data_IF_922901783168
#
_entry.id   IF_922901783168
#
_cell.length_a   1.000
_cell.length_b   1.000
_cell.length_c   1.000
_cell.angle_alpha   90.00
_cell.angle_beta   90.00
_cell.angle_gamma   90.00
#
_symmetry.space_group_name_H-M   'P 1'
#
loop_
_entity.id
_entity.type
_entity.pdbx_description
1 polymer ?
#
# COMPACT_ATOMS: atom_id res chain seq x y z
N UNK A 1 9.51 2.52 13.15
CA UNK A 1 10.46 1.67 12.62
C UNK A 1 11.48 1.92 12.30
N UNK A 2 12.18 1.73 13.19
CA UNK A 2 13.94 2.43 12.64
C UNK A 2 14.55 1.80 11.78
N UNK A 3 14.19 0.41 11.20
CA UNK A 3 14.95 -0.16 10.25
C UNK A 3 14.46 0.28 8.93
N UNK A 4 13.06 0.84 8.70
CA UNK A 4 12.55 1.55 7.89
C UNK A 4 13.20 2.87 7.34
N UNK A 5 13.03 3.54 8.56
CA UNK A 5 13.90 5.04 8.77
C UNK A 5 14.94 4.92 7.76
N UNK A 6 16.31 4.16 8.30
CA UNK A 6 17.58 3.52 8.05
C UNK A 6 17.37 3.38 5.92
N UNK A 7 16.39 2.75 5.60
CA UNK A 7 16.38 2.47 4.86
C UNK A 7 16.16 3.50 3.49
N UNK A 8 14.96 4.78 4.27
CA UNK A 8 14.77 5.38 3.53
C UNK A 8 16.06 6.53 3.70
N UNK A 9 16.45 7.02 4.36
CA UNK A 9 17.98 7.60 5.00
C UNK A 9 18.85 7.28 3.24
N UNK A 10 19.15 5.85 3.46
CA UNK A 10 20.19 4.92 2.80
C UNK A 10 20.09 4.95 1.60
N UNK A 11 18.70 4.70 1.12
CA UNK A 11 18.37 4.15 -0.29
C UNK A 11 17.22 5.34 -1.03
N UNK A 12 16.66 6.25 0.16
CA UNK A 12 15.71 6.89 -0.99
C UNK A 12 16.72 8.31 -1.46
N UNK A 13 15.47 8.62 -2.54
CA UNK A 13 15.99 9.60 -3.59
C UNK A 13 15.60 10.59 -3.00
N UNK A 14 15.69 11.58 -2.68
CA UNK A 14 14.92 13.39 -2.68
C UNK A 14 15.28 13.81 -4.05
N UNK A 15 13.80 14.43 -4.59
CA UNK A 15 13.94 15.13 -5.94
C UNK A 15 13.02 16.16 -5.79
N UNK A 16 13.60 17.74 -5.88
CA UNK A 16 13.22 18.80 -6.19
C UNK A 16 13.14 18.96 -4.17
N UNK A 17 11.85 19.59 -3.89
CA UNK A 17 11.68 20.15 -2.17
C UNK A 17 10.47 19.34 -1.49
N UNK A 18 9.86 18.08 -2.18
CA UNK A 18 8.80 18.08 -1.96
C UNK A 18 8.79 16.43 -2.48
N UNK A 19 9.25 15.62 -2.99
CA UNK A 19 9.01 14.23 -3.60
C UNK A 19 9.99 13.36 -3.07
N UNK A 20 9.94 12.55 -2.55
CA UNK A 20 11.09 11.51 -2.44
C UNK A 20 10.39 10.31 -2.84
N UNK A 21 11.56 9.51 -3.24
CA UNK A 21 11.52 8.59 -4.33
C UNK A 21 12.12 7.10 -3.94
N UNK A 22 11.38 6.22 -3.15
CA UNK A 22 11.39 4.87 -2.70
C UNK A 22 11.33 3.70 -3.38
N UNK A 23 11.60 4.13 -5.26
CA UNK A 23 11.49 2.97 -5.82
C UNK A 23 12.24 1.93 -5.52
N UNK A 24 13.55 1.90 -5.56
CA UNK A 24 14.53 0.76 -5.27
C UNK A 24 14.17 -0.47 -4.40
N UNK A 25 13.35 -0.04 -2.90
CA UNK A 25 12.65 -1.14 -2.33
C UNK A 25 11.35 -0.92 -1.97
N UNK A 26 10.80 -0.05 -2.09
CA UNK A 26 9.07 -0.09 -1.83
C UNK A 26 8.35 -0.20 -2.82
N UNK A 27 8.22 0.70 -4.07
CA UNK A 27 7.00 0.62 -4.71
C UNK A 27 7.36 0.64 -6.07
N UNK A 28 8.44 0.44 -7.10
CA UNK A 28 9.03 -0.12 -8.11
C UNK A 28 9.95 -1.92 -8.03
N UNK A 29 10.73 -1.45 -7.07
CA UNK A 29 11.55 -2.77 -6.62
C UNK A 29 10.69 -3.19 -5.13
N UNK A 30 10.27 -4.13 -5.04
CA UNK A 30 9.92 -4.75 -3.45
C UNK A 30 11.23 -5.64 -2.97
N UNK A 31 11.83 -5.01 -1.86
CA UNK A 31 12.33 -5.38 -1.09
C UNK A 31 11.84 -6.48 0.12
N UNK A 32 11.36 -7.56 -0.41
CA UNK A 32 10.72 -8.99 0.33
C UNK A 32 11.21 -9.28 1.98
N UNK A 33 12.42 -8.59 2.37
CA UNK A 33 12.67 -8.92 3.26
C UNK A 33 12.15 -7.95 4.23
N UNK A 34 12.62 -6.56 3.98
CA UNK A 34 11.85 -5.39 4.62
C UNK A 34 10.46 -5.37 4.65
N UNK A 35 9.68 -6.17 3.57
CA UNK A 35 8.72 -5.55 3.67
C UNK A 35 8.20 -7.01 4.96
N UNK A 36 9.05 -8.08 4.96
CA UNK A 36 8.46 -9.11 5.78
C UNK A 36 8.48 -8.43 7.46
N UNK A 37 9.56 -7.33 7.47
CA UNK A 37 10.14 -7.00 8.91
C UNK A 37 8.83 -5.50 9.09
N UNK A 38 8.42 -5.20 7.96
CA UNK A 38 6.97 -3.94 7.91
C UNK A 38 5.48 -4.80 8.93
N UNK A 39 5.73 -5.83 7.89
CA UNK A 39 4.45 -6.92 8.46
C UNK A 39 4.52 -7.20 10.06
N UNK A 40 5.69 -7.42 10.49
CA UNK A 40 5.91 -7.96 11.85
C UNK A 40 5.82 -6.72 12.30
N UNK A 41 6.23 -5.19 12.24
CA UNK A 41 5.63 -4.08 13.10
C UNK A 41 4.38 -4.09 12.95
N UNK A 42 3.51 -4.26 11.77
CA UNK A 42 1.87 -4.00 11.77
C UNK A 42 1.38 -4.86 13.05
N UNK A 43 1.83 -6.50 12.88
CA UNK A 43 1.16 -7.44 13.84
C UNK A 43 1.59 -7.12 15.16
N UNK A 44 2.81 -6.13 15.66
CA UNK A 44 3.05 -6.23 17.04
C UNK A 44 2.03 -4.56 17.34
N UNK A 45 1.89 -3.64 16.65
CA UNK A 45 0.85 -2.50 16.69
C UNK A 45 -0.80 -2.54 16.99
N UNK A 46 -0.81 -3.64 16.31
CA UNK A 46 -1.89 -3.92 16.06
C UNK A 46 -2.47 -5.66 16.74
N UNK A 47 -1.85 -6.03 17.57
CA UNK A 47 -1.94 -6.89 18.35
C UNK A 47 -3.04 -7.06 19.28
N UNK A 48 -3.97 -8.25 19.20
CA UNK A 48 -5.23 -8.09 19.79
C UNK A 48 -6.14 -7.40 19.31
N UNK A 49 -6.29 -6.61 18.57
CA UNK A 49 -7.13 -5.83 17.57
C UNK A 49 -8.09 -6.94 16.70
N UNK A 50 -8.21 -7.82 16.61
CA UNK A 50 -8.64 -8.81 15.83
C UNK A 50 -9.26 -8.46 14.36
N UNK A 51 -7.82 -7.91 13.85
CA UNK A 51 -7.85 -7.62 12.65
C UNK A 51 -7.85 -9.11 11.54
N UNK A 52 -9.30 -9.10 10.78
CA UNK A 52 -9.22 -10.03 10.29
C UNK A 52 -9.64 -10.03 8.50
N UNK A 53 -9.12 -8.91 7.90
CA UNK A 53 -8.99 -8.07 6.43
C UNK A 53 -7.77 -7.19 6.29
N UNK A 54 -6.95 -7.18 5.45
CA UNK A 54 -6.62 -5.52 4.88
C UNK A 54 -6.95 -5.68 4.13
N UNK A 55 -6.96 -3.99 3.69
CA UNK A 55 -7.22 -3.43 2.50
C UNK A 55 -6.43 -2.53 1.92
N UNK A 56 -6.34 -2.38 0.56
CA UNK A 56 -5.31 -1.87 0.11
C UNK A 56 -5.86 -1.46 -0.92
N UNK A 57 -4.45 -0.52 -2.19
CA UNK A 57 -4.87 -0.14 -3.15
C UNK A 57 -4.32 -0.02 -3.98
N UNK A 58 -4.49 -0.66 -5.17
CA UNK A 58 -3.71 -0.83 -6.61
C UNK A 58 -2.48 -0.20 -6.88
N UNK A 59 -1.45 -0.06 -7.63
CA UNK A 59 -1.11 -0.96 -7.21
C UNK A 59 0.32 -1.47 -6.39
N UNK A 60 0.99 -0.05 -5.87
CA UNK A 60 2.06 -0.30 -5.07
C UNK A 60 1.80 -0.85 -3.77
N UNK A 61 0.73 -0.77 -3.14
CA UNK A 61 0.46 -1.61 -1.83
C UNK A 61 -0.16 -3.05 -1.65
N UNK A 62 -0.34 -3.46 -2.94
CA UNK A 62 -0.57 -4.71 -2.92
C UNK A 62 0.65 -6.14 -2.28
N UNK A 63 1.64 -5.53 -2.99
CA UNK A 63 2.76 -6.24 -2.42
C UNK A 63 3.09 -6.44 -0.79
N UNK A 64 2.95 -5.34 -0.78
CA UNK A 64 3.38 -5.14 1.33
C UNK A 64 2.00 -5.74 2.03
N UNK A 65 1.00 -5.78 1.55
CA UNK A 65 -0.50 -6.19 2.38
C UNK A 65 -0.29 -7.74 2.15
N UNK A 66 -0.06 -7.84 1.22
CA UNK A 66 0.20 -9.63 1.16
C UNK A 66 1.16 -10.22 1.71
N UNK A 67 2.10 -10.02 2.29
CA UNK A 67 3.26 -10.12 2.61
C UNK A 67 2.95 -9.70 4.30
N UNK A 68 2.39 -8.71 4.68
CA UNK A 68 1.98 -8.04 6.51
C UNK A 68 0.44 -9.18 6.59
N UNK A 69 -0.24 -9.60 5.62
CA UNK A 69 -1.39 -10.44 6.12
C UNK A 69 -1.40 -11.69 6.63
N UNK A 70 0.12 -12.02 6.19
CA UNK A 70 0.97 -12.90 6.48
C UNK A 70 0.96 -13.54 8.08
N UNK A 71 0.90 -12.53 8.68
CA UNK A 71 1.41 -12.22 10.13
C UNK A 71 -0.09 -12.13 10.88
N UNK A 72 -1.30 -12.19 10.06
CA UNK A 72 -2.32 -11.46 10.59
C UNK A 72 -3.09 -12.89 10.37
N UNK A 73 -3.00 -14.02 8.92
CA UNK A 73 -3.53 -14.82 8.80
C UNK A 73 -5.06 -14.64 8.54
N UNK A 74 -5.36 -13.64 7.31
CA UNK A 74 -6.30 -12.86 6.82
C UNK A 74 -6.49 -12.82 5.58
N UNK A 75 -7.20 -12.34 4.93
CA UNK A 75 -6.96 -11.87 3.45
C UNK A 75 -6.91 -10.98 3.23
N UNK A 76 -6.59 -10.36 1.90
CA UNK A 76 -6.38 -8.99 1.59
C UNK A 76 -7.33 -8.84 0.69
N UNK A 77 -7.92 -7.62 0.68
CA UNK A 77 -8.32 -7.34 -0.27
C UNK A 77 -8.04 -6.08 -1.36
N UNK A 78 -8.11 -5.89 -2.53
CA UNK A 78 -7.21 -4.46 -2.93
C UNK A 78 -8.55 -4.07 -3.66
N UNK A 79 -8.60 -2.49 -3.91
CA UNK A 79 -9.72 -1.85 -4.59
C UNK A 79 -8.93 -1.13 -5.84
N UNK A 80 -9.53 -1.23 -6.95
CA UNK A 80 -8.77 -0.90 -8.19
C UNK A 80 -9.41 0.18 -8.21
N UNK A 81 -8.06 1.15 -9.22
CA UNK A 81 -8.50 2.31 -9.28
C UNK A 81 -8.83 2.13 -11.23
N UNK A 82 -9.90 3.17 -11.49
CA UNK A 82 -10.63 3.67 -12.75
C UNK A 82 -10.78 4.85 -13.11
N UNK A 83 -11.43 4.89 -14.31
CA UNK A 83 -11.42 6.02 -14.83
C UNK A 83 -13.35 6.26 -14.05
N UNK A 84 -13.66 7.27 -14.29
CA UNK A 84 -14.92 7.70 -13.88
C UNK A 84 -16.00 7.45 -15.22
N UNK A 85 -16.65 6.00 -14.94
CA UNK A 85 -17.55 5.57 -15.92
C UNK A 85 -18.65 4.88 -15.12
N UNK A 86 -19.57 4.51 -15.89
CA UNK A 86 -20.82 3.37 -15.57
C UNK A 86 -20.22 2.03 -14.63
N UNK A 87 -19.97 2.10 -13.36
CA UNK A 87 -19.77 1.11 -12.34
C UNK A 87 -21.34 0.40 -12.33
N UNK A 88 -21.05 -0.94 -12.80
CA UNK A 88 -22.24 -2.04 -12.55
C UNK A 88 -22.10 -3.27 -11.46
N UNK A 89 -23.19 -3.25 -10.46
CA UNK A 89 -22.87 -4.14 -9.49
C UNK A 89 -23.28 -3.64 -7.99
N UNK A 90 -22.43 -4.26 -7.34
CA UNK A 90 -22.68 -4.18 -5.63
C UNK A 90 -21.10 -3.82 -5.60
N UNK A 91 -20.52 -2.31 -5.59
CA UNK A 91 -19.36 -1.96 -5.76
C UNK A 91 -19.23 -0.99 -4.09
N UNK A 92 -18.58 -0.84 -3.79
CA UNK A 92 -18.10 0.59 -2.88
C UNK A 92 -17.15 1.38 -3.41
N UNK A 93 -17.06 2.56 -3.65
CA UNK A 93 -16.27 3.26 -4.62
C UNK A 93 -15.99 4.71 -3.64
N UNK A 94 -15.31 5.43 -4.44
CA UNK A 94 -15.04 7.03 -3.48
C UNK A 94 -14.18 7.63 -4.52
N UNK A 95 -13.48 9.00 -5.00
CA UNK A 95 -12.85 9.39 -5.99
C UNK A 95 -11.92 9.66 -5.26
N UNK A 96 -10.63 9.75 -5.91
CA UNK A 96 -9.02 9.82 -5.61
C UNK A 96 -8.39 10.88 -6.43
N UNK A 97 -7.89 11.76 -6.38
CA UNK A 97 -6.94 12.51 -7.46
C UNK A 97 -5.46 11.88 -7.41
N UNK A 98 -5.14 11.66 -8.02
CA UNK A 98 -3.59 10.97 -8.60
C UNK A 98 -2.69 11.76 -8.57
N UNK A 99 -1.95 12.68 -7.69
CA UNK A 99 -0.77 13.27 -7.87
C UNK A 99 0.29 12.85 -8.85
N UNK A 100 0.33 11.35 -9.38
CA UNK A 100 1.31 10.84 -10.17
C UNK A 100 0.74 11.43 -11.71
N UNK A 101 -0.27 11.15 -11.81
CA UNK A 101 -1.23 11.54 -12.77
C UNK A 101 -2.29 12.19 -13.41
N UNK A 102 -2.19 13.07 -12.48
CA UNK A 102 -2.75 14.35 -12.30
C UNK A 102 -4.61 14.03 -13.03
N UNK A 103 -5.37 13.06 -12.56
CA UNK A 103 -6.32 12.57 -12.79
C UNK A 103 -7.26 12.37 -11.78
N UNK A 104 -8.21 12.08 -11.82
CA UNK A 104 -9.68 11.97 -10.76
C UNK A 104 -10.00 10.60 -10.69
N UNK A 105 -10.09 9.79 -9.62
CA UNK A 105 -10.22 8.44 -10.78
C UNK A 105 -10.94 7.93 -9.39
N UNK A 106 -11.99 6.52 -9.34
CA UNK A 106 -12.85 6.21 -8.94
C UNK A 106 -12.07 5.11 -8.27
N UNK A 107 -11.92 4.89 -6.93
CA UNK A 107 -11.33 3.56 -6.36
C UNK A 107 -12.57 2.49 -6.33
N UNK A 108 -12.39 1.16 -6.42
CA UNK A 108 -13.93 0.07 -6.31
C UNK A 108 -13.47 -0.62 -5.79
N UNK A 109 -13.96 -1.07 -5.01
CA UNK A 109 -14.52 -2.65 -4.04
C UNK A 109 -15.60 -3.10 -4.02
N UNK A 110 -15.25 -4.40 -4.84
CA UNK A 110 -16.08 -5.04 -5.42
C UNK A 110 -16.24 -6.02 -3.80
#
# INVERSE_FOLDING_TARGET
MELLKERIRKDGVVRGNDVLKVDSFLNHQMDIALFGEIGKEFQRRYAGSGVNKILTIEASGIGIACITAQYFNCPVIFAKKTQTKNIAGEVYTTKVESFTHGRVYDVIVS
#
